data_IF_793014888099
#
_entry.id   IF_793014888099
#
_cell.length_a   1.000
_cell.length_b   1.000
_cell.length_c   1.000
_cell.angle_alpha   90.00
_cell.angle_beta   90.00
_cell.angle_gamma   90.00
#
_symmetry.space_group_name_H-M   'P 1'
#
loop_
_entity.id
_entity.type
_entity.pdbx_description
1 polymer ?
#
# COMPACT_ATOMS: atom_id res chain seq x y z
N UNK A 1 2.54 -5.13 -13.82
CA UNK A 1 3.58 -4.56 -14.81
C UNK A 1 2.78 -3.72 -15.51
N UNK A 2 1.95 -3.89 -16.58
CA UNK A 2 1.34 -2.72 -16.93
C UNK A 2 0.91 -0.96 -16.65
N UNK A 3 0.30 -1.14 -15.26
CA UNK A 3 -0.20 -0.26 -14.34
C UNK A 3 1.41 0.33 -14.46
N UNK A 4 2.66 0.02 -13.82
CA UNK A 4 3.84 0.42 -13.31
C UNK A 4 4.57 1.25 -14.65
N UNK A 5 4.71 0.31 -16.05
CA UNK A 5 5.33 0.56 -16.68
C UNK A 5 4.47 2.34 -17.30
N UNK A 6 2.86 2.58 -17.39
CA UNK A 6 2.31 3.40 -17.65
C UNK A 6 2.61 4.89 -16.54
N UNK A 7 2.84 4.14 -14.67
CA UNK A 7 2.73 5.80 -14.07
C UNK A 7 4.23 6.16 -14.21
N UNK A 8 5.60 5.24 -14.69
CA UNK A 8 6.46 5.92 -15.12
C UNK A 8 6.54 7.20 -16.57
N UNK A 9 5.74 6.02 -17.67
CA UNK A 9 5.71 6.93 -18.77
C UNK A 9 4.91 8.66 -18.33
N UNK A 10 3.77 8.59 -17.48
CA UNK A 10 3.30 9.50 -17.22
C UNK A 10 4.26 10.54 -15.97
N UNK A 11 5.08 10.17 -15.69
CA UNK A 11 5.95 10.95 -14.53
C UNK A 11 6.63 11.87 -15.00
N UNK A 12 7.47 10.74 -16.12
CA UNK A 12 8.89 10.55 -16.18
C UNK A 12 10.66 11.17 -16.28
N UNK A 13 10.59 11.19 -14.74
CA UNK A 13 11.74 11.57 -14.01
C UNK A 13 11.74 11.23 -12.52
N UNK A 14 12.50 10.82 -12.17
CA UNK A 14 12.35 10.82 -10.51
C UNK A 14 12.15 9.45 -9.79
N UNK A 15 12.28 9.48 -8.56
CA UNK A 15 12.54 8.34 -7.50
C UNK A 15 10.66 8.11 -7.01
N UNK A 16 10.06 7.09 -7.32
CA UNK A 16 8.20 7.06 -6.78
C UNK A 16 8.46 6.10 -5.88
N UNK A 17 8.22 6.56 -4.32
CA UNK A 17 8.43 5.94 -3.20
C UNK A 17 6.37 5.69 -2.82
N UNK A 18 6.53 4.54 -2.81
CA UNK A 18 5.29 3.74 -2.00
C UNK A 18 5.84 3.10 -0.51
N UNK A 19 4.67 3.58 0.26
CA UNK A 19 3.90 2.99 1.32
C UNK A 19 3.48 2.28 1.94
N UNK A 20 3.74 0.69 2.09
CA UNK A 20 3.22 -0.24 2.32
C UNK A 20 2.21 -0.06 3.66
N UNK A 21 1.61 -0.48 4.25
CA UNK A 21 0.96 -0.28 5.76
C UNK A 21 1.53 -1.13 6.46
N UNK A 22 1.71 -1.34 7.62
CA UNK A 22 2.15 -1.83 8.47
C UNK A 22 1.32 -2.29 9.65
N UNK A 23 1.14 -3.39 9.99
CA UNK A 23 0.37 -4.33 11.45
C UNK A 23 0.10 -3.32 12.44
N UNK A 24 -1.28 -2.86 13.06
CA UNK A 24 -1.47 -2.21 13.67
C UNK A 24 -2.16 -3.16 15.58
N UNK A 25 -1.55 -2.91 16.22
CA UNK A 25 -2.02 -3.50 17.32
C UNK A 25 -3.41 -2.77 17.96
N UNK A 26 -4.56 -3.65 18.72
CA UNK A 26 -5.39 -2.82 19.22
C UNK A 26 -5.23 -2.26 21.02
N UNK A 27 -4.51 -3.47 21.55
CA UNK A 27 -4.09 -2.70 22.93
C UNK A 27 -3.36 -3.64 23.26
N UNK A 28 -2.19 -4.27 22.15
CA UNK A 28 -0.95 -5.09 22.43
C UNK A 28 -0.26 -5.28 21.42
N UNK A 29 1.05 -5.57 21.00
CA UNK A 29 1.25 -5.96 19.33
C UNK A 29 0.55 -7.12 18.96
N UNK A 30 0.81 -8.49 19.89
CA UNK A 30 -0.22 -9.69 18.84
C UNK A 30 -1.07 -9.49 18.75
N UNK A 31 -2.37 -8.52 19.44
CA UNK A 31 -3.90 -8.43 19.06
C UNK A 31 -4.22 -7.24 18.19
N UNK A 32 -3.83 -7.68 17.14
CA UNK A 32 -3.69 -6.58 15.88
C UNK A 32 -5.00 -6.58 15.20
N UNK A 33 -5.61 -5.07 15.02
CA UNK A 33 -6.89 -5.03 13.51
C UNK A 33 -6.83 -6.19 12.42
N UNK A 34 -7.42 -6.24 11.49
CA UNK A 34 -7.33 -7.41 10.50
C UNK A 34 -6.54 -6.17 9.31
N UNK A 35 -5.63 -6.74 8.94
CA UNK A 35 -4.35 -6.37 7.98
C UNK A 35 -5.30 -5.45 6.85
N UNK A 36 -4.80 -4.70 6.19
CA UNK A 36 -5.63 -3.89 4.92
C UNK A 36 -3.81 -3.31 4.39
N UNK A 37 -4.00 -3.74 3.50
CA UNK A 37 -2.98 -2.97 2.73
C UNK A 37 -3.19 -1.56 2.27
N UNK A 38 -1.95 -0.40 1.98
CA UNK A 38 -2.71 0.64 1.43
C UNK A 38 -3.30 0.40 0.00
N UNK A 39 -4.48 1.11 0.03
CA UNK A 39 -4.81 0.93 -1.79
C UNK A 39 -3.77 1.13 -2.61
N UNK A 40 -2.75 2.07 -2.74
CA UNK A 40 -2.42 2.50 -4.30
C UNK A 40 -1.20 1.55 -3.68
N UNK A 41 -0.64 1.26 -3.05
CA UNK A 41 0.31 0.18 -2.74
C UNK A 41 -0.44 -1.28 -3.72
N UNK A 42 -1.44 -1.70 -3.29
CA UNK A 42 -2.03 -3.08 -3.82
C UNK A 42 -2.05 -2.31 -5.35
N UNK A 43 -2.63 -1.88 -5.59
CA UNK A 43 -2.81 -1.41 -7.05
C UNK A 43 -1.58 -1.40 -7.99
N UNK A 44 -0.29 -1.05 -7.41
CA UNK A 44 0.48 -0.95 -7.97
C UNK A 44 1.19 -3.04 -8.35
N UNK A 45 1.10 -2.81 -6.79
CA UNK A 45 2.26 -4.37 -6.44
C UNK A 45 1.49 -5.27 -6.18
N UNK A 46 -0.02 -5.09 -5.67
CA UNK A 46 -0.58 -6.76 -5.78
C UNK A 46 -0.08 -7.53 -4.22
N UNK A 47 0.98 -6.90 -3.53
CA UNK A 47 1.29 -7.53 -2.40
C UNK A 47 0.54 -6.87 -1.57
N UNK A 48 -0.50 -8.34 -0.75
CA UNK A 48 -1.32 -7.87 0.88
C UNK A 48 -0.43 -8.09 2.01
N UNK A 49 0.36 -7.79 2.43
CA UNK A 49 1.05 -8.22 3.33
C UNK A 49 1.65 -7.36 4.46
N UNK A 50 2.33 -6.72 5.76
CA UNK A 50 2.47 -5.83 6.48
C UNK A 50 4.11 -5.49 5.91
N UNK A 51 4.74 -4.69 6.24
CA UNK A 51 5.90 -4.13 6.60
C UNK A 51 6.50 -3.76 5.10
N UNK A 52 5.68 -3.74 4.24
CA UNK A 52 6.30 -3.53 2.86
C UNK A 52 6.36 -1.97 2.35
N UNK A 53 7.69 -1.81 1.51
CA UNK A 53 6.86 -0.43 1.21
C UNK A 53 8.06 -0.75 -0.21
N UNK A 54 7.96 0.14 -1.65
CA UNK A 54 8.45 -0.11 -2.95
C UNK A 54 9.04 1.43 -3.25
N UNK A 55 9.79 1.26 -4.59
CA UNK A 55 10.33 1.89 -5.33
C UNK A 55 10.60 1.74 -6.28
N UNK A 56 10.03 2.62 -7.32
CA UNK A 56 10.19 2.59 -8.71
C UNK A 56 10.95 4.04 -8.75
N UNK A 57 12.27 3.45 -9.43
CA UNK A 57 13.42 4.24 -9.98
C UNK A 57 13.37 4.59 -11.23
N UNK A 58 12.42 6.03 -12.00
CA UNK A 58 12.41 6.23 -13.57
C UNK A 58 13.75 6.32 -14.42
N UNK A 59 14.82 6.92 -13.47
CA UNK A 59 15.59 6.99 -14.00
C UNK A 59 16.60 5.67 -14.56
N UNK A 60 16.67 5.29 -13.08
CA UNK A 60 17.54 4.13 -13.30
C UNK A 60 16.67 3.13 -13.89
N UNK A 61 15.65 2.88 -14.03
CA UNK A 61 14.85 1.66 -14.73
C UNK A 61 14.66 0.51 -13.74
N UNK A 62 14.49 0.65 -12.39
CA UNK A 62 14.51 -0.31 -11.24
C UNK A 62 13.21 -0.11 -10.85
N UNK A 63 12.41 -1.66 -10.25
CA UNK A 63 11.67 -1.72 -9.30
C UNK A 63 11.64 -2.70 -8.23
N UNK A 64 11.90 -1.94 -7.39
CA UNK A 64 12.45 -3.11 -6.37
C UNK A 64 11.56 -2.92 -4.72
N UNK A 65 10.85 -3.77 -4.17
CA UNK A 65 10.52 -4.17 -3.02
C UNK A 65 11.31 -4.40 -1.75
N UNK A 66 10.95 -3.42 -0.82
CA UNK A 66 11.36 -3.71 0.76
C UNK A 66 10.60 -4.06 1.38
N UNK A 67 11.46 -5.31 2.37
CA UNK A 67 10.69 -5.76 3.40
C UNK A 67 11.36 -6.71 3.65
N UNK A 68 11.22 -7.34 5.05
CA UNK A 68 12.12 -8.39 5.64
C UNK A 68 11.34 -9.39 5.60
N UNK A 69 12.49 -10.49 5.85
CA UNK A 69 12.14 -12.26 5.60
C UNK A 69 11.42 -12.58 6.90
N UNK A 70 10.67 -13.44 7.22
CA UNK A 70 10.14 -13.88 8.14
C UNK A 70 11.19 -14.88 8.99
N UNK A 71 11.39 -14.06 10.31
CA UNK A 71 12.30 -15.08 11.66
C UNK A 71 11.53 -16.07 11.59
N UNK A 72 12.77 -16.79 12.41
CA UNK A 72 12.12 -18.24 12.71
C UNK A 72 11.34 -18.60 14.06
N UNK A 73 11.37 -17.93 14.77
CA UNK A 73 9.97 -17.31 15.32
C UNK A 73 9.05 -16.99 14.46
N UNK A 74 8.43 -16.61 13.80
CA UNK A 74 7.59 -16.56 12.95
C UNK A 74 7.07 -17.59 12.23
N UNK A 75 7.84 -18.59 11.81
CA UNK A 75 7.75 -19.17 11.47
C UNK A 75 7.62 -20.64 12.04
N UNK A 76 7.84 -20.78 13.27
CA UNK A 76 7.64 -21.61 14.29
C UNK A 76 5.94 -21.38 14.51
N UNK A 77 5.34 -20.36 14.28
CA UNK A 77 4.34 -19.73 15.13
C UNK A 77 2.95 -20.19 13.99
N UNK A 78 3.79 -19.62 12.55
CA UNK A 78 2.77 -19.51 11.57
C UNK A 78 3.11 -20.38 10.49
N UNK A 79 3.99 -21.47 10.36
CA UNK A 79 4.51 -21.98 9.26
C UNK A 79 5.68 -21.45 8.54
N UNK A 80 5.76 -21.96 7.70
CA UNK A 80 6.75 -22.03 6.42
C UNK A 80 5.80 -20.74 5.29
N UNK A 81 6.25 -19.91 5.18
CA UNK A 81 5.80 -18.77 3.77
C UNK A 81 6.46 -18.57 3.08
N UNK A 82 5.78 -18.21 1.70
CA UNK A 82 6.88 -18.12 0.37
C UNK A 82 8.09 -16.52 1.26
N UNK A 83 8.97 -16.51 0.71
CA UNK A 83 10.00 -15.70 0.62
C UNK A 83 9.78 -14.46 0.08
N UNK A 84 10.27 -13.04 0.44
CA UNK A 84 9.57 -11.86 -0.16
C UNK A 84 9.97 -12.42 -1.39
N UNK A 85 11.30 -12.22 -1.81
CA UNK A 85 11.66 -12.68 -3.13
C UNK A 85 10.69 -13.31 -4.04
N UNK A 86 10.00 -14.83 -3.86
CA UNK A 86 8.78 -15.19 -4.86
C UNK A 86 7.59 -14.87 -4.55
N UNK A 87 6.74 -14.03 -3.30
CA UNK A 87 5.96 -12.53 -3.80
C UNK A 87 6.49 -11.92 -4.43
N UNK A 88 7.26 -11.39 -4.65
CA UNK A 88 7.66 -10.17 -5.85
C UNK A 88 7.81 -10.87 -7.00
N UNK A 89 8.21 -11.75 -7.15
CA UNK A 89 8.43 -12.04 -8.79
C UNK A 89 7.15 -12.62 -9.24
N UNK A 90 6.11 -13.32 -8.41
CA UNK A 90 5.13 -13.22 -8.77
C UNK A 90 3.99 -11.90 -9.28
N UNK A 91 4.49 -11.25 -9.08
CA UNK A 91 3.69 -9.44 -9.42
C UNK A 91 4.91 -9.17 -10.00
N UNK A 92 5.74 -9.39 -10.70
CA UNK A 92 7.00 -9.21 -11.62
C UNK A 92 7.69 -8.25 -10.90
N UNK A 93 8.47 -8.21 -9.88
CA UNK A 93 9.13 -7.63 -9.64
C UNK A 93 10.76 -8.45 -9.26
N UNK A 94 11.69 -8.65 -9.50
CA UNK A 94 12.70 -9.25 -9.39
C UNK A 94 13.96 -8.92 -8.17
N UNK A 95 13.64 -7.86 -7.58
CA UNK A 95 14.92 -6.79 -7.05
C UNK A 95 13.94 -6.48 -5.51
N UNK A 96 14.52 -7.32 -4.68
CA UNK A 96 14.05 -7.11 -3.34
C UNK A 96 15.30 -7.01 -2.64
N UNK A 97 15.13 -5.73 -1.20
CA UNK A 97 16.15 -5.88 -0.24
C UNK A 97 15.30 -5.65 0.95
N UNK A 98 16.68 -5.89 2.17
CA UNK A 98 15.54 -5.37 3.15
C UNK A 98 15.28 -4.44 3.62
N UNK A 99 14.17 -3.99 5.22
CA UNK A 99 13.61 -2.95 5.09
C UNK A 99 14.67 -1.85 5.09
N UNK A 100 15.63 -1.70 6.19
CA UNK A 100 16.41 -0.90 6.73
C UNK A 100 17.33 -0.38 5.33
N UNK A 101 17.38 -0.76 4.08
CA UNK A 101 18.03 -0.58 2.88
C UNK A 101 17.02 0.46 2.23
N UNK A 102 16.52 0.81 2.48
CA UNK A 102 15.20 1.99 1.93
C UNK A 102 16.38 3.76 1.74
N UNK A 103 16.33 3.77 3.32
CA UNK A 103 17.15 5.31 3.71
C UNK A 103 18.51 4.98 2.95
N UNK A 104 19.12 4.12 2.59
CA UNK A 104 20.36 4.20 1.83
C UNK A 104 20.21 4.84 0.40
N UNK A 105 19.25 3.69 0.02
CA UNK A 105 18.97 4.26 -1.23
C UNK A 105 18.16 5.99 -1.60
N UNK A 106 17.41 6.01 -1.32
CA UNK A 106 16.21 7.22 -0.61
C UNK A 106 17.34 8.38 -0.85
N UNK A 107 18.56 8.16 -0.02
CA UNK A 107 19.84 9.49 0.40
C UNK A 107 20.56 9.21 -1.13
N UNK A 108 20.83 8.21 -1.57
CA UNK A 108 21.77 8.00 -2.72
C UNK A 108 21.14 8.76 -4.10
N UNK A 109 19.26 8.93 -4.02
CA UNK A 109 19.15 8.88 -4.98
C UNK A 109 19.25 10.90 -4.86
N UNK A 110 18.26 10.93 -3.64
CA UNK A 110 18.91 12.97 -3.37
C UNK A 110 20.78 13.33 -3.81
N UNK A 111 21.21 12.89 -3.37
CA UNK A 111 22.78 13.09 -3.91
C UNK A 111 22.79 13.10 -5.29
N UNK A 112 22.03 12.06 -5.98
CA UNK A 112 22.57 11.93 -7.30
C UNK A 112 21.55 13.34 -8.17
N UNK A 113 20.75 13.98 -7.04
CA UNK A 113 19.78 15.17 -7.50
C UNK A 113 18.60 14.89 -8.29
N UNK A 114 18.07 13.42 -7.62
CA UNK A 114 16.65 13.20 -8.33
C UNK A 114 15.40 13.50 -7.46
N UNK A 115 14.62 13.91 -7.91
CA UNK A 115 13.16 13.98 -7.00
C UNK A 115 12.67 12.83 -6.51
N UNK A 116 12.61 12.82 -5.82
CA UNK A 116 11.50 11.54 -4.45
C UNK A 116 10.35 12.18 -4.15
N UNK A 117 9.47 11.30 -5.70
CA UNK A 117 8.09 11.49 -5.37
C UNK A 117 7.37 10.66 -4.15
N UNK A 118 6.48 10.78 -3.87
CA UNK A 118 5.80 10.10 -2.88
C UNK A 118 4.02 11.22 -2.44
N UNK A 119 3.51 9.94 -2.17
CA UNK A 119 1.69 10.61 -1.61
C UNK A 119 1.72 11.05 -0.60
N UNK A 120 0.85 11.71 -0.23
CA UNK A 120 -0.03 12.26 0.96
C UNK A 120 0.01 11.35 2.16
N UNK A 121 0.68 11.53 2.96
CA UNK A 121 0.57 10.20 4.21
C UNK A 121 -0.66 10.46 5.28
N UNK A 122 -1.51 9.48 5.22
CA UNK A 122 -2.55 10.26 5.79
C UNK A 122 -2.48 9.35 7.33
N UNK A 123 -1.23 7.83 7.29
CA UNK A 123 -0.96 6.93 8.31
C UNK A 123 0.05 8.23 9.54
N UNK A 124 -0.17 7.98 10.82
CA UNK A 124 1.17 8.39 11.42
C UNK A 124 2.63 7.84 11.53
N UNK A 125 2.17 6.32 11.08
CA UNK A 125 3.89 5.33 10.66
C UNK A 125 4.34 5.79 9.30
N UNK A 126 3.03 6.42 8.02
CA UNK A 126 3.89 6.87 7.14
C UNK A 126 4.32 8.35 7.52
N UNK A 127 3.86 9.29 8.33
CA UNK A 127 4.33 10.40 8.56
C UNK A 127 6.16 10.17 9.33
N UNK A 128 6.05 9.18 9.90
CA UNK A 128 6.97 9.23 10.63
C UNK A 128 8.59 8.11 10.24
N UNK A 129 7.64 7.47 9.17
CA UNK A 129 8.63 7.42 7.84
C UNK A 129 9.26 7.79 7.35
N UNK A 130 8.91 8.86 6.90
CA UNK A 130 8.58 9.84 5.37
C UNK A 130 9.81 11.04 6.15
N UNK A 131 9.47 11.39 7.53
CA UNK A 131 10.06 12.06 8.44
C UNK A 131 11.75 11.32 8.63
N UNK A 132 11.83 10.43 9.00
CA UNK A 132 13.03 9.46 9.46
C UNK A 132 13.82 9.38 8.06
N UNK A 133 13.08 9.06 6.77
CA UNK A 133 14.15 8.43 5.50
C UNK A 133 15.08 9.64 5.01
N UNK A 134 13.56 10.72 4.75
CA UNK A 134 13.78 12.35 3.87
C UNK A 134 13.98 13.33 4.52
N UNK A 135 13.71 13.16 5.94
CA UNK A 135 14.22 14.15 7.04
C UNK A 135 12.75 15.28 6.61
N UNK A 136 11.95 14.89 6.36
CA UNK A 136 10.54 15.80 6.02
C UNK A 136 9.92 15.88 7.51
N UNK A 137 9.66 16.84 7.74
CA UNK A 137 8.99 16.84 8.76
C UNK A 137 6.98 16.92 8.78
N UNK A 138 6.52 16.08 9.51
CA UNK A 138 4.97 15.99 9.64
C UNK A 138 3.99 17.46 8.94
N UNK A 139 4.66 18.14 9.26
CA UNK A 139 3.71 19.63 8.50
C UNK A 139 4.17 20.25 7.10
N UNK A 140 5.28 19.13 6.76
CA UNK A 140 5.32 19.72 5.41
C UNK A 140 5.14 18.37 4.39
N UNK A 141 4.52 17.53 4.58
CA UNK A 141 4.18 16.17 3.91
C UNK A 141 3.08 16.32 2.88
N UNK A 142 2.89 17.28 2.20
CA UNK A 142 1.91 17.39 1.20
C UNK A 142 1.63 16.51 -0.10
N UNK A 143 2.96 15.90 0.20
CA UNK A 143 3.00 14.83 -1.26
C UNK A 143 3.43 15.60 -2.50
N UNK A 144 4.13 14.64 -3.61
CA UNK A 144 3.93 14.90 -4.92
C UNK A 144 2.83 15.49 -6.13
N UNK A 145 2.29 16.70 -6.28
CA UNK A 145 1.45 16.79 -7.13
C UNK A 145 1.33 16.01 -8.41
N UNK A 146 2.56 15.76 -9.14
CA UNK A 146 2.66 15.03 -10.52
C UNK A 146 2.24 13.91 -10.17
N UNK A 147 3.17 13.06 -8.85
CA UNK A 147 2.45 11.57 -8.88
C UNK A 147 1.01 11.74 -8.50
N UNK A 148 0.30 12.27 -7.71
CA UNK A 148 -1.32 12.52 -7.43
C UNK A 148 -1.72 12.62 -8.50
N UNK A 149 -1.51 13.57 -9.24
CA UNK A 149 -2.14 13.49 -10.61
C UNK A 149 -2.06 12.21 -11.48
N UNK A 150 -0.96 11.70 -11.54
CA UNK A 150 -0.60 10.58 -12.30
C UNK A 150 -1.56 9.07 -12.18
N UNK A 151 -1.59 9.16 -10.10
CA UNK A 151 -2.15 7.96 -10.06
C UNK A 151 -3.87 8.15 -10.01
N UNK A 152 -4.04 9.35 -9.87
CA UNK A 152 -5.54 9.53 -10.14
C UNK A 152 -6.29 9.37 -11.65
N UNK A 153 -5.11 9.81 -12.42
CA UNK A 153 -5.74 9.60 -14.25
C UNK A 153 -5.88 8.16 -14.50
N UNK A 154 -5.36 7.23 -13.88
CA UNK A 154 -5.28 5.65 -14.07
C UNK A 154 -6.59 5.08 -12.70
N UNK A 155 -6.71 5.83 -11.59
CA UNK A 155 -7.18 4.79 -10.75
C UNK A 155 -8.83 5.67 -11.15
N UNK A 156 -9.25 6.77 -11.84
CA UNK A 156 -10.34 6.86 -12.43
C UNK A 156 -10.77 6.19 -13.50
N UNK A 157 -10.09 5.63 -14.54
CA UNK A 157 -10.58 4.49 -15.35
C UNK A 157 -10.76 2.86 -14.37
N UNK A 158 -11.49 1.98 -14.61
CA UNK A 158 -11.68 0.76 -14.06
C UNK A 158 -11.50 0.31 -15.38
N UNK A 159 -10.61 -1.17 -15.25
CA UNK A 159 -10.45 -2.19 -16.00
C UNK A 159 -12.06 -3.27 -16.27
N UNK A 160 -12.28 -3.85 -16.82
CA UNK A 160 -13.24 -4.69 -16.71
C UNK A 160 -13.37 -5.80 -15.51
N UNK A 161 -11.88 -6.02 -15.32
CA UNK A 161 -12.07 -7.25 -14.11
C UNK A 161 -12.15 -6.30 -13.05
N UNK A 162 -11.65 -5.38 -12.89
CA UNK A 162 -12.35 -4.34 -11.83
C UNK A 162 -13.43 -4.31 -11.87
N UNK A 163 -14.22 -3.77 -13.07
CA UNK A 163 -15.90 -3.86 -12.74
C UNK A 163 -16.30 -4.76 -12.38
N UNK A 164 -16.22 -6.04 -12.93
CA UNK A 164 -16.71 -7.56 -12.33
C UNK A 164 -16.96 -7.58 -10.61
N UNK A 165 -15.06 -6.69 -9.74
CA UNK A 165 -15.53 -7.44 -9.02
C UNK A 165 -15.80 -6.48 -7.94
N UNK A 166 -16.02 -5.38 -8.78
CA UNK A 166 -17.02 -4.29 -7.91
C UNK A 166 -18.10 -4.77 -8.08
N UNK A 167 -19.08 -4.69 -9.07
CA UNK A 167 -20.23 -5.41 -9.01
C UNK A 167 -20.69 -6.50 -7.93
N UNK A 168 -19.97 -7.63 -8.44
CA UNK A 168 -19.66 -8.95 -7.33
C UNK A 168 -20.22 -8.21 -5.76
N UNK A 169 -18.73 -6.91 -5.53
CA UNK A 169 -18.99 -6.51 -3.90
C UNK A 169 -20.35 -5.46 -3.91
N UNK A 170 -21.55 -4.86 -5.17
CA UNK A 170 -21.98 -3.95 -4.94
C UNK A 170 -23.64 -5.17 -4.97
N UNK A 171 -23.13 -6.08 -5.40
CA UNK A 171 -24.68 -7.35 -5.26
C UNK A 171 -24.21 -7.77 -3.76
N UNK A 172 -23.43 -8.27 -3.32
CA UNK A 172 -23.35 -8.25 -1.49
C UNK A 172 -23.59 -7.34 -0.36
N UNK A 173 -23.45 -6.18 -0.70
CA UNK A 173 -23.89 -5.20 -0.36
C UNK A 173 -25.49 -4.79 -0.37
N UNK A 174 -26.00 -4.67 -1.61
CA UNK A 174 -27.46 -5.04 -1.63
C UNK A 174 -28.12 -6.49 -0.93
N UNK A 175 -27.39 -7.27 -1.13
CA UNK A 175 -28.22 -8.37 -0.16
C UNK A 175 -28.02 -7.90 1.12
N UNK A 176 -27.10 -7.42 1.64
CA UNK A 176 -26.63 -6.94 3.30
C UNK A 176 -27.74 -6.31 3.53
N UNK A 177 -28.18 -5.09 2.74
CA UNK A 177 -29.39 -4.07 2.68
C UNK A 177 -30.45 -4.54 2.67
N UNK A 178 -30.79 -5.19 1.71
CA UNK A 178 -32.37 -6.04 1.77
C UNK A 178 -32.46 -6.63 3.30
N UNK A 179 -31.61 -7.77 3.70
CA UNK A 179 -31.25 -8.51 5.02
C UNK A 179 -31.51 -7.76 5.96
N UNK A 180 -30.80 -7.08 6.02
CA UNK A 180 -31.53 -5.72 6.99
C UNK A 180 -32.63 -4.85 7.53
N UNK A 181 -33.25 -4.44 6.01
CA UNK A 181 -34.55 -4.00 6.19
C UNK A 181 -35.35 -5.33 6.13
N UNK A 182 -35.40 -6.18 6.02
CA UNK A 182 -36.18 -7.68 6.50
C UNK A 182 -36.06 -7.71 7.29
N UNK A 183 -35.39 -7.67 8.76
CA UNK A 183 -35.06 -7.69 10.29
C UNK A 183 -35.56 -6.66 10.42
N UNK A 184 -35.35 -5.24 9.99
CA UNK A 184 -36.07 -4.25 10.91
C UNK A 184 -37.90 -4.15 11.06
N UNK A 185 -38.17 -4.80 10.08
CA UNK A 185 -39.62 -4.76 9.95
C UNK A 185 -40.43 -5.94 11.02
N UNK A 186 -39.16 -6.85 11.74
CA UNK A 186 -39.64 -7.46 12.76
C UNK A 186 -39.40 -7.06 14.48
N UNK A 187 -38.23 -6.32 14.26
CA UNK A 187 -37.49 -6.10 15.16
C UNK A 187 -37.74 -4.17 15.57
N UNK A 188 -38.74 -4.26 16.51
CA UNK A 188 -38.81 -2.44 17.13
C UNK A 188 -37.23 -2.47 17.33
N UNK A 189 -36.48 -1.83 16.67
CA UNK A 189 -35.25 -1.22 16.80
C UNK A 189 -35.37 0.39 17.33
N UNK A 190 -35.46 0.17 18.54
CA UNK A 190 -35.79 1.45 19.76
C UNK A 190 -34.29 1.49 20.02
N UNK A 191 -33.63 2.75 19.30
CA UNK A 191 -32.39 3.14 19.57
C UNK A 191 -32.44 3.56 21.44
N UNK A 192 -31.34 2.26 22.22
CA UNK A 192 -31.98 2.89 23.56
C UNK A 192 -31.17 5.38 23.35
N UNK A 193 -32.80 5.84 23.95
CA UNK A 193 -32.37 6.79 24.10
C UNK A 193 -31.87 7.15 25.69
N UNK A 194 -30.31 7.13 25.89
CA UNK A 194 -30.16 7.74 27.21
C UNK A 194 -29.68 9.23 27.04
#
# INVERSE_FOLDING_TARGET
MQRRALLKKNIGSGVLLFLGNDEQGLNYEDNAFRYRQDSTFLYYFGLSFAGLSAIIDIDEDKEIIFGDELTIDHIVWMGTQPTLKEKSERVGIRETLPSVAIISYLHKAVQKGQTVHYLPPYRPEHKLKLMDWLGIPPARQEGSVPFIRAVVAQRNYKSAEEIAEIEKACDVTADMHIKAMEAVSYTHLTLPTT
#
